data_IF_747197138095
#
_entry.id   IF_747197138095
#
_cell.length_a   1.000
_cell.length_b   1.000
_cell.length_c   1.000
_cell.angle_alpha   90.00
_cell.angle_beta   90.00
_cell.angle_gamma   90.00
#
_symmetry.space_group_name_H-M   'P 1'
#
loop_
_entity.id
_entity.type
_entity.pdbx_description
1 polymer ?
#
# COMPACT_ATOMS: atom_id res chain seq x y z
N UNK A 1 0.41 6.83 23.09
CA UNK A 1 -0.09 6.50 21.21
C UNK A 1 -1.41 7.36 21.49
N UNK A 2 -1.65 7.51 20.23
CA UNK A 2 -2.89 7.68 19.66
C UNK A 2 -4.01 6.87 20.32
N UNK A 3 -4.91 7.15 20.57
CA UNK A 3 -6.22 6.16 20.32
C UNK A 3 -7.24 6.60 18.68
N UNK A 4 -6.97 5.98 17.80
CA UNK A 4 -7.88 6.19 16.67
C UNK A 4 -9.27 5.59 16.80
N UNK A 5 -10.10 7.16 16.14
CA UNK A 5 -11.83 6.28 16.10
C UNK A 5 -11.78 5.68 14.88
N UNK A 6 -12.80 4.54 14.66
CA UNK A 6 -13.08 3.35 13.68
C UNK A 6 -14.43 4.06 13.86
N UNK A 7 -14.61 4.56 12.37
CA UNK A 7 -15.59 4.58 11.42
C UNK A 7 -17.00 3.35 11.51
N UNK A 8 -18.12 2.96 11.74
CA UNK A 8 -18.98 2.04 11.03
C UNK A 8 -19.13 2.03 9.59
N UNK A 9 -18.06 1.28 8.48
CA UNK A 9 -18.85 1.63 7.34
C UNK A 9 -19.57 0.10 6.94
N UNK A 10 -20.58 0.41 5.20
CA UNK A 10 -20.70 -0.70 5.05
C UNK A 10 -19.75 -1.52 4.61
N UNK A 11 -20.26 -3.19 4.53
CA UNK A 11 -19.09 -3.96 4.34
C UNK A 11 -18.76 -3.48 2.77
N UNK A 12 -17.27 -3.96 2.92
CA UNK A 12 -16.60 -3.61 1.65
C UNK A 12 -16.95 -4.99 0.74
N UNK A 13 -16.98 -4.88 -0.36
CA UNK A 13 -16.66 -6.33 -1.30
C UNK A 13 -15.62 -6.43 -1.20
N UNK A 14 -14.95 -7.98 -0.95
CA UNK A 14 -13.83 -8.18 -0.81
C UNK A 14 -14.05 -9.25 -2.25
N UNK A 15 -12.54 -8.67 -3.71
CA UNK A 15 -12.59 -9.01 -4.59
C UNK A 15 -11.71 -10.00 -4.84
N UNK A 16 -11.71 -11.33 -5.88
CA UNK A 16 -10.99 -12.46 -5.70
C UNK A 16 -10.37 -11.67 -6.48
N UNK A 17 -8.41 -12.18 -6.16
CA UNK A 17 -7.51 -11.97 -6.98
C UNK A 17 -6.95 -13.03 -7.56
N UNK A 18 -6.54 -12.88 -8.93
CA UNK A 18 -6.14 -13.56 -9.81
C UNK A 18 -4.71 -13.47 -10.70
N UNK A 19 -3.95 -14.26 -10.56
CA UNK A 19 -2.57 -13.91 -11.46
C UNK A 19 -2.77 -14.36 -12.95
N UNK A 20 -2.79 -13.20 -13.98
CA UNK A 20 -3.20 -13.81 -15.37
C UNK A 20 -1.77 -12.76 -16.40
N UNK A 21 -1.25 -14.29 -16.40
CA UNK A 21 0.10 -13.32 -17.80
C UNK A 21 1.06 -13.03 -16.87
N UNK A 22 1.37 -13.48 -15.40
CA UNK A 22 1.95 -12.22 -14.67
C UNK A 22 1.93 -11.22 -14.32
N UNK A 23 0.51 -10.89 -14.11
CA UNK A 23 -0.96 -9.47 -13.90
C UNK A 23 -0.99 -10.05 -12.98
N UNK A 24 -1.93 -9.32 -12.09
CA UNK A 24 -2.85 -9.34 -11.38
C UNK A 24 -4.12 -8.93 -11.87
N UNK A 25 -4.81 -9.66 -11.62
CA UNK A 25 -6.13 -9.19 -11.91
C UNK A 25 -7.35 -9.31 -10.97
N UNK A 26 -8.44 -8.58 -10.95
CA UNK A 26 -9.61 -9.17 -10.00
C UNK A 26 -10.56 -9.12 -10.09
N UNK A 27 -11.55 -10.08 -10.03
CA UNK A 27 -12.34 -10.76 -10.53
C UNK A 27 -13.80 -9.72 -9.94
N UNK A 28 -14.34 -9.25 -10.68
CA UNK A 28 -15.49 -8.43 -10.61
C UNK A 28 -17.05 -8.47 -11.10
N UNK A 29 -17.41 -9.37 -11.23
CA UNK A 29 -18.43 -10.05 -11.31
C UNK A 29 -18.30 -11.29 -12.22
N UNK A 30 -19.11 -12.42 -12.74
CA UNK A 30 -18.86 -13.60 -13.30
C UNK A 30 -17.79 -13.15 -14.73
N UNK A 31 -17.23 -13.81 -14.67
CA UNK A 31 -16.34 -13.36 -16.04
C UNK A 31 -15.75 -12.34 -15.99
N UNK A 32 -16.00 -11.03 -15.74
CA UNK A 32 -15.45 -9.76 -15.62
C UNK A 32 -14.18 -9.46 -14.56
N UNK A 33 -13.26 -9.30 -15.65
CA UNK A 33 -12.05 -8.93 -15.00
C UNK A 33 -11.06 -7.81 -14.59
N UNK A 34 -10.47 -6.73 -13.86
CA UNK A 34 -10.49 -5.76 -14.07
C UNK A 34 -9.01 -5.73 -13.58
N UNK A 35 -7.67 -5.72 -14.50
CA UNK A 35 -6.22 -5.49 -13.81
C UNK A 35 -6.07 -4.66 -12.35
N UNK A 36 -4.95 -5.01 -11.90
CA UNK A 36 -4.71 -3.74 -11.14
C UNK A 36 -4.22 -2.78 -11.48
N UNK A 37 -4.47 -1.40 -10.78
CA UNK A 37 -4.03 -0.03 -10.72
C UNK A 37 -2.38 -0.09 -10.78
N UNK A 38 -1.60 -0.89 -10.07
CA UNK A 38 -0.10 -1.30 -10.24
C UNK A 38 0.06 -1.77 -11.45
N UNK A 39 -0.54 -2.82 -11.91
CA UNK A 39 -0.12 -3.40 -13.79
C UNK A 39 -0.04 -2.34 -14.61
N UNK A 40 -1.20 -1.80 -14.62
CA UNK A 40 -1.76 -0.34 -15.40
C UNK A 40 -1.11 0.82 -14.91
N UNK A 41 -0.39 1.26 -14.40
CA UNK A 41 0.70 2.21 -13.97
C UNK A 41 1.87 1.52 -14.34
N UNK A 42 2.40 0.28 -13.93
CA UNK A 42 3.68 -0.63 -14.70
C UNK A 42 3.93 -0.31 -16.36
N UNK A 43 2.68 0.09 -17.07
CA UNK A 43 3.21 -0.63 -18.67
C UNK A 43 3.48 1.38 -18.59
N UNK A 44 3.29 1.97 -18.20
CA UNK A 44 3.97 3.47 -18.67
C UNK A 44 5.41 3.57 -19.13
N UNK A 45 5.61 3.87 -20.20
CA UNK A 45 6.75 3.84 -21.47
C UNK A 45 7.94 4.61 -20.70
N UNK A 46 7.61 5.98 -19.74
CA UNK A 46 8.99 6.91 -19.42
C UNK A 46 9.57 5.92 -18.13
N UNK A 47 8.22 5.98 -17.62
CA UNK A 47 8.70 4.47 -16.16
C UNK A 47 9.32 3.38 -16.37
N UNK A 48 9.31 3.12 -17.56
CA UNK A 48 9.29 1.37 -17.89
C UNK A 48 11.11 1.83 -18.18
N UNK A 49 11.31 2.66 -19.34
CA UNK A 49 12.75 3.58 -19.69
C UNK A 49 13.32 3.61 -18.57
N UNK A 50 12.89 4.82 -17.87
CA UNK A 50 13.92 4.93 -16.78
C UNK A 50 14.14 3.71 -15.55
N UNK A 51 13.47 3.12 -15.18
CA UNK A 51 13.58 1.83 -14.85
C UNK A 51 14.80 0.41 -15.45
N UNK A 52 14.70 0.82 -17.09
CA UNK A 52 15.87 0.24 -17.40
C UNK A 52 17.52 0.62 -17.71
N UNK A 53 16.96 1.68 -17.96
CA UNK A 53 18.19 2.87 -17.45
C UNK A 53 19.08 2.78 -16.19
N UNK A 54 18.18 3.07 -15.37
CA UNK A 54 18.76 2.40 -13.57
C UNK A 54 19.04 0.95 -13.51
N UNK A 55 18.53 -0.08 -14.10
CA UNK A 55 19.07 -1.21 -13.78
C UNK A 55 20.36 -1.42 -14.59
N UNK A 56 20.50 -0.80 -15.94
CA UNK A 56 21.45 -0.62 -16.46
C UNK A 56 23.07 0.03 -15.61
N UNK A 57 22.54 1.18 -15.03
CA UNK A 57 23.33 1.81 -14.25
C UNK A 57 23.72 0.95 -12.96
N UNK A 58 23.10 0.32 -12.04
CA UNK A 58 23.74 -0.20 -10.83
C UNK A 58 23.76 -1.81 -11.40
N UNK A 59 23.42 -2.52 -12.27
CA UNK A 59 24.13 -3.55 -12.26
C UNK A 59 22.52 -4.41 -12.10
N UNK A 60 22.15 -5.80 -12.64
CA UNK A 60 20.80 -6.49 -12.91
C UNK A 60 20.97 -7.08 -11.12
N UNK A 61 22.07 -7.91 -10.64
CA UNK A 61 22.03 -8.31 -9.69
C UNK A 61 21.79 -7.47 -8.43
N UNK A 62 22.62 -5.92 -8.30
CA UNK A 62 22.30 -5.45 -7.11
C UNK A 62 21.08 -4.59 -7.22
N UNK A 63 20.32 -4.64 -8.94
CA UNK A 63 18.86 -4.13 -8.77
C UNK A 63 17.96 -5.03 -8.56
N UNK A 64 18.13 -5.87 -8.42
CA UNK A 64 17.19 -7.07 -7.76
C UNK A 64 17.48 -7.04 -5.81
N UNK A 65 18.83 -7.00 -5.86
CA UNK A 65 18.65 -6.91 -4.48
C UNK A 65 17.65 -6.12 -3.72
N UNK A 66 18.35 -4.61 -4.50
CA UNK A 66 17.79 -3.62 -4.05
C UNK A 66 16.03 -3.27 -3.91
N UNK A 67 15.65 -4.04 -4.77
CA UNK A 67 13.87 -4.18 -5.38
C UNK A 67 13.71 -4.86 -4.29
N UNK A 68 13.90 -6.08 -3.97
CA UNK A 68 13.63 -6.87 -2.97
C UNK A 68 13.86 -6.73 -1.80
N UNK A 69 14.28 -5.75 -1.37
CA UNK A 69 14.73 -4.87 0.09
C UNK A 69 13.90 -4.54 -0.09
N UNK A 70 13.44 -3.40 -1.05
CA UNK A 70 12.54 -2.02 -0.59
C UNK A 70 11.19 -2.69 -0.60
N UNK A 71 10.89 -3.83 -1.27
CA UNK A 71 9.40 -4.33 -1.14
C UNK A 71 9.29 -4.93 -0.06
N UNK A 72 10.20 -5.85 0.80
CA UNK A 72 9.93 -6.34 1.58
C UNK A 72 10.15 -5.42 3.01
N UNK A 73 10.75 -4.27 3.44
CA UNK A 73 10.90 -2.97 4.08
C UNK A 73 9.33 -2.26 3.77
N UNK A 74 9.15 -2.11 2.87
CA UNK A 74 7.59 -1.74 2.57
C UNK A 74 6.36 -2.10 3.64
N UNK A 75 6.40 -4.42 3.03
CA UNK A 75 5.56 -4.78 3.73
C UNK A 75 5.53 -4.77 5.49
N UNK A 76 6.76 -4.74 5.75
CA UNK A 76 6.88 -4.71 7.02
C UNK A 76 6.33 -3.23 7.59
N UNK A 77 6.55 -2.12 6.99
CA UNK A 77 6.29 -1.00 7.53
C UNK A 77 4.77 -0.91 7.64
N UNK A 78 4.05 -1.26 6.30
CA UNK A 78 2.81 -1.40 6.40
C UNK A 78 1.78 -1.81 7.35
N UNK A 79 2.54 -3.31 7.38
CA UNK A 79 1.86 -4.33 9.00
C UNK A 79 1.90 -3.47 9.95
N UNK A 80 2.66 -2.85 10.10
CA UNK A 80 3.13 -1.99 11.78
C UNK A 80 1.83 -0.98 11.62
N UNK A 81 1.80 -0.06 10.40
CA UNK A 81 0.97 0.96 10.39
C UNK A 81 -0.25 0.18 10.61
N UNK A 82 -0.74 -0.60 10.14
CA UNK A 82 -1.99 -1.35 10.09
C UNK A 82 -2.50 -1.71 11.36
N UNK A 83 -1.53 -2.73 12.19
CA UNK A 83 -1.92 -2.90 13.77
C UNK A 83 -1.85 -1.48 14.57
N UNK A 84 -1.16 -0.40 14.05
CA UNK A 84 -1.60 1.32 14.72
C UNK A 84 -2.46 1.54 14.54
N UNK A 85 -3.43 1.69 13.28
CA UNK A 85 -4.05 2.47 13.29
C UNK A 85 -5.37 1.45 13.72
N UNK A 86 -5.47 0.42 14.01
CA UNK A 86 -6.38 -0.70 15.01
C UNK A 86 -6.54 -0.82 15.95
N UNK A 87 -5.46 0.24 16.86
CA UNK A 87 -5.33 0.47 18.17
C UNK A 87 -4.79 -1.05 18.52
N UNK A 88 -4.34 -1.80 17.86
CA UNK A 88 -3.56 -3.14 18.31
C UNK A 88 -2.06 -3.09 18.34
N UNK A 89 -1.28 -1.91 18.07
CA UNK A 89 0.54 -2.01 18.10
C UNK A 89 0.86 -2.70 19.75
N UNK A 90 0.80 -3.82 19.81
CA UNK A 90 1.42 -4.08 21.07
C UNK A 90 2.42 -5.01 21.18
N UNK A 91 3.68 -4.42 20.86
CA UNK A 91 4.83 -5.45 20.50
C UNK A 91 5.23 -6.64 20.07
N UNK A 92 4.11 -6.60 19.03
CA UNK A 92 4.50 -7.88 17.91
C UNK A 92 5.54 -8.09 17.55
N UNK A 93 6.15 -6.06 16.96
CA UNK A 93 6.89 -6.02 16.09
C UNK A 93 8.20 -5.89 16.93
N UNK A 94 8.76 -5.96 18.04
CA UNK A 94 9.92 -5.98 18.30
C UNK A 94 11.43 -6.73 17.92
N UNK A 95 10.88 -7.66 17.79
CA UNK A 95 12.23 -8.14 16.68
C UNK A 95 12.48 -7.92 14.89
N UNK A 96 11.77 -6.87 14.95
CA UNK A 96 11.35 -6.15 13.82
C UNK A 96 12.43 -4.18 13.74
N UNK A 97 12.95 -4.32 14.77
CA UNK A 97 13.69 -2.82 14.71
C UNK A 97 13.73 -1.74 13.63
N UNK A 98 14.22 -2.46 12.29
CA UNK A 98 14.16 -1.99 11.44
C UNK A 98 13.00 -0.91 10.70
N UNK A 99 11.73 -2.16 10.75
CA UNK A 99 10.56 -1.61 10.70
C UNK A 99 9.55 -0.33 11.69
N UNK A 100 10.02 -0.37 12.82
CA UNK A 100 9.90 0.32 13.79
C UNK A 100 10.58 1.76 14.16
N UNK A 101 11.61 1.93 13.90
CA UNK A 101 12.52 3.04 13.54
C UNK A 101 11.68 3.44 12.25
N UNK A 102 11.84 3.14 11.05
CA UNK A 102 10.98 3.78 9.80
C UNK A 102 9.36 3.97 10.24
N UNK A 103 8.87 3.12 10.95
CA UNK A 103 7.24 3.74 11.43
C UNK A 103 7.71 4.94 12.40
N UNK A 104 8.29 5.03 12.90
CA UNK A 104 8.62 5.95 14.20
C UNK A 104 8.52 7.37 13.34
N UNK A 105 9.33 7.57 12.29
CA UNK A 105 9.46 8.91 11.61
C UNK A 105 8.25 9.13 11.05
N UNK A 106 7.01 8.33 10.15
CA UNK A 106 5.47 8.43 10.41
C UNK A 106 4.78 8.97 11.21
N UNK A 107 4.94 8.21 12.57
CA UNK A 107 3.79 8.02 13.44
C UNK A 107 3.33 9.27 14.27
N UNK A 108 4.20 10.53 13.86
CA UNK A 108 3.96 12.08 14.60
C UNK A 108 2.56 12.45 13.55
N UNK A 109 3.09 12.19 11.99
CA UNK A 109 2.24 12.64 10.94
C UNK A 109 0.88 12.20 10.80
N UNK A 110 0.77 10.58 11.65
CA UNK A 110 -0.09 9.66 11.69
C UNK A 110 -1.18 10.34 13.01
N UNK A 111 -0.34 10.53 14.03
CA UNK A 111 -1.15 11.10 15.35
C UNK A 111 -1.76 12.79 15.31
N UNK A 112 -1.36 13.74 14.43
CA UNK A 112 -1.77 14.48 14.11
C UNK A 112 -2.80 14.97 13.09
N UNK A 113 -2.40 14.12 12.00
CA UNK A 113 -3.42 14.47 10.85
C UNK A 113 -4.28 13.52 10.26
N UNK A 114 -3.75 12.05 10.93
CA UNK A 114 -4.94 11.24 10.59
C UNK A 114 -5.99 10.58 11.32
N UNK A 115 -7.34 10.37 11.44
CA UNK A 115 -8.18 10.25 12.29
C UNK A 115 -9.57 9.47 11.40
N UNK A 116 -10.81 9.04 12.43
CA UNK A 116 -11.69 8.67 12.09
C UNK A 116 -11.63 7.44 10.36
N UNK A 117 -10.82 6.18 10.82
CA UNK A 117 -10.20 4.83 10.22
C UNK A 117 -12.20 4.58 9.74
N UNK A 118 -12.13 4.24 8.35
CA UNK A 118 -13.01 3.96 7.51
C UNK A 118 -12.78 2.09 7.38
N UNK A 119 -11.72 2.14 6.21
CA UNK A 119 -11.62 0.88 6.07
C UNK A 119 -9.52 0.90 5.84
N UNK A 120 -9.23 -0.16 6.03
CA UNK A 120 -8.14 -0.50 6.03
C UNK A 120 -8.08 -1.78 5.01
N UNK A 121 -6.68 -2.16 4.07
CA UNK A 121 -6.86 -3.11 2.78
C UNK A 121 -7.63 -3.36 2.51
N UNK A 122 -8.74 -2.73 2.12
CA UNK A 122 -9.89 -2.96 1.32
C UNK A 122 -9.66 -3.05 -0.39
N UNK A 123 -10.64 -3.88 -0.95
CA UNK A 123 -10.57 -3.78 -2.37
C UNK A 123 -11.82 -2.80 -2.59
N UNK A 124 -11.18 -1.93 -3.99
CA UNK A 124 -12.01 -0.90 -4.94
C UNK A 124 -11.75 -0.82 -6.16
N UNK A 125 -12.76 -0.75 -6.94
CA UNK A 125 -12.58 -0.39 -8.30
C UNK A 125 -13.30 0.36 -9.07
N UNK A 126 -13.45 0.34 -10.51
CA UNK A 126 -13.73 1.65 -10.86
C UNK A 126 -14.46 1.17 -12.00
N UNK A 127 -15.67 0.60 -12.64
CA UNK A 127 -16.15 0.43 -13.93
C UNK A 127 -16.06 1.48 -15.17
N UNK A 128 -15.87 2.95 -14.80
CA UNK A 128 -15.16 3.68 -15.71
C UNK A 128 -13.99 3.46 -16.48
N UNK A 129 -13.14 3.12 -15.47
CA UNK A 129 -11.59 3.15 -15.57
C UNK A 129 -11.34 1.34 -16.20
N UNK A 130 -12.25 0.85 -16.05
CA UNK A 130 -11.61 -0.44 -16.34
C UNK A 130 -11.22 -1.37 -15.38
N UNK A 131 -10.48 -0.35 -13.76
CA UNK A 131 -8.90 -0.86 -13.35
C UNK A 131 -9.90 -1.23 -11.74
N UNK A 132 -9.01 -2.19 -10.71
CA UNK A 132 -9.51 -2.18 -9.42
C UNK A 132 -7.88 -2.17 -8.58
N UNK A 133 -8.36 -2.72 -7.57
CA UNK A 133 -6.58 -2.24 -6.61
C UNK A 133 -7.38 -2.49 -5.00
N UNK A 134 -6.10 -2.34 -4.10
CA UNK A 134 -6.45 -2.50 -3.09
C UNK A 134 -5.68 -1.02 -2.66
N UNK A 135 -6.35 -0.63 -1.71
CA UNK A 135 -6.26 0.76 -0.68
C UNK A 135 -5.42 0.07 0.74
N UNK A 136 -4.48 0.97 0.99
CA UNK A 136 -3.83 0.67 2.13
C UNK A 136 -4.99 1.38 3.32
N UNK A 137 -5.27 2.58 3.27
CA UNK A 137 -6.36 3.08 4.43
C UNK A 137 -7.33 3.72 3.81
N UNK A 138 -8.68 4.04 4.06
CA UNK A 138 -9.73 5.19 3.56
C UNK A 138 -9.58 5.69 5.45
N UNK A 139 -9.54 6.66 5.48
CA UNK A 139 -9.27 7.86 6.75
C UNK A 139 -9.54 8.99 6.23
N UNK A 140 -10.27 10.40 7.89
CA UNK A 140 -9.66 11.53 7.79
C UNK A 140 -8.66 11.82 7.50
N UNK A 141 -7.91 12.74 6.87
CA UNK A 141 -6.77 13.28 7.02
C UNK A 141 -7.27 14.68 6.53
N UNK A 142 -6.37 15.63 7.63
CA UNK A 142 -6.99 17.15 8.00
C UNK A 142 -8.47 17.43 7.74
N UNK A 143 -9.17 16.63 8.55
CA UNK A 143 -10.53 16.49 8.65
C UNK A 143 -11.19 16.49 7.42
N UNK A 144 -10.51 15.34 6.47
CA UNK A 144 -11.26 15.78 5.06
C UNK A 144 -10.89 13.73 4.73
N UNK A 145 -12.29 13.24 4.01
CA UNK A 145 -12.35 11.97 3.71
C UNK A 145 -11.43 11.25 2.76
N UNK A 146 -10.05 10.82 2.64
CA UNK A 146 -8.81 10.55 1.75
C UNK A 146 -8.79 8.88 1.57
N UNK A 147 -8.15 8.77 0.45
CA UNK A 147 -7.32 7.65 0.35
C UNK A 147 -6.03 7.59 0.62
N UNK A 148 -5.97 7.41 1.93
CA UNK A 148 -4.38 7.04 2.01
C UNK A 148 -3.34 6.43 2.04
N UNK A 149 -2.18 6.00 1.42
CA UNK A 149 -0.78 5.45 0.56
C UNK A 149 0.19 5.73 1.54
N UNK A 150 0.26 4.76 2.19
CA UNK A 150 1.85 4.86 3.09
C UNK A 150 3.30 4.44 2.17
N UNK A 151 3.79 5.20 1.89
CA UNK A 151 5.07 5.19 1.66
C UNK A 151 6.52 4.80 2.29
N UNK A 152 7.08 4.38 1.75
CA UNK A 152 8.92 4.18 2.31
C UNK A 152 9.69 4.84 1.03
N UNK A 153 10.59 5.74 1.18
CA UNK A 153 11.65 5.52 0.65
C UNK A 153 12.79 5.97 1.33
N UNK A 154 14.16 5.19 0.65
CA UNK A 154 15.66 5.44 0.73
C UNK A 154 16.55 6.69 0.96
N UNK A 155 15.55 7.46 -0.16
CA UNK A 155 16.16 9.13 -0.32
C UNK A 155 14.93 9.99 0.26
N UNK A 156 15.93 11.04 1.54
CA UNK A 156 15.23 11.99 1.94
C UNK A 156 15.05 13.13 0.60
#
# INVERSE_FOLDING_TARGET
MKTFNHITTNKFRELKKKEVDGTRQYLIEDNKFYPSITTVLGKNPDKLEGLKKWRKRVGTEKASKISTQSSRRGTRVHNIIEDYLKNNLNGQYNDNPLGMDMFTTLQPVLDERLDNIHAQEVTLWSDHLGVAGQVDCVAEFDNKISIVDFKTSSKL
#
